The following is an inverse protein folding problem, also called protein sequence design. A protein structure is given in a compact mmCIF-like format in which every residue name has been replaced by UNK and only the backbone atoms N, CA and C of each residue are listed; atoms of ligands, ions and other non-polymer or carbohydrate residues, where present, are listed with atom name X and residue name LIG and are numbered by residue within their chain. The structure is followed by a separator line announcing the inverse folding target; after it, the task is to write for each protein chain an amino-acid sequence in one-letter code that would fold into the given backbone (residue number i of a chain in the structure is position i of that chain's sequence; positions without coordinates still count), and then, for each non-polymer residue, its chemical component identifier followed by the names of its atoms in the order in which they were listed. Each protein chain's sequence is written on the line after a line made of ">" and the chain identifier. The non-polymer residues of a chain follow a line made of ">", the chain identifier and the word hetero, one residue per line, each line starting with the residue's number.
data_IF_564922060916
#
_entry.id   IF_564922060916
#
_cell.length_a   1.000
_cell.length_b   1.000
_cell.length_c   1.000
_cell.angle_alpha   90.00
_cell.angle_beta   90.00
_cell.angle_gamma   90.00
#
_symmetry.space_group_name_H-M   'P 1'
#
loop_
_entity.id
_entity.type
_entity.pdbx_description
1 polymer ?
#
# COMPACT_ATOMS: atom_id res chain seq x y z
N UNK A 1 -53.04 17.80 32.26
CA UNK A 1 -52.58 17.22 30.81
C UNK A 1 -50.89 17.29 31.22
N UNK A 2 -50.15 15.73 31.13
CA UNK A 2 -48.87 15.34 31.34
C UNK A 2 -48.46 15.74 30.04
N UNK A 3 -47.52 16.70 30.03
CA UNK A 3 -46.62 16.72 28.31
C UNK A 3 -45.35 15.63 28.74
N UNK A 4 -46.10 14.30 28.09
CA UNK A 4 -44.88 13.06 28.12
C UNK A 4 -43.29 13.57 27.16
N UNK A 5 -42.53 13.96 27.96
CA UNK A 5 -40.91 14.21 28.23
C UNK A 5 -40.47 12.75 27.42
N UNK A 6 -40.47 12.82 26.03
CA UNK A 6 -39.42 11.91 25.03
C UNK A 6 -38.32 11.73 25.72
N UNK A 7 -37.92 10.45 26.20
CA UNK A 7 -36.33 10.31 26.91
C UNK A 7 -35.75 10.50 25.74
N UNK A 8 -34.88 11.27 25.86
CA UNK A 8 -33.83 11.40 25.34
C UNK A 8 -32.97 9.69 25.04
N UNK A 9 -32.66 9.57 23.77
CA UNK A 9 -32.06 8.15 23.71
C UNK A 9 -30.70 7.86 24.87
N UNK A 10 -30.92 7.03 25.34
CA UNK A 10 -30.10 6.72 26.82
C UNK A 10 -28.61 5.56 25.43
N UNK A 11 -27.44 6.12 25.96
CA UNK A 11 -26.34 5.33 25.21
C UNK A 11 -26.63 4.25 25.82
N UNK A 12 -26.82 3.08 24.97
CA UNK A 12 -27.00 1.60 25.49
C UNK A 12 -25.71 1.41 25.82
N UNK A 13 -25.52 1.49 27.05
CA UNK A 13 -24.26 1.24 28.09
C UNK A 13 -23.38 -0.31 27.85
N UNK A 14 -24.59 -1.08 27.12
CA UNK A 14 -24.25 -2.79 27.11
C UNK A 14 -23.84 -2.92 25.89
N UNK A 15 -23.63 -2.27 24.83
CA UNK A 15 -22.97 -2.44 23.45
C UNK A 15 -21.41 -1.53 23.10
N UNK A 16 -20.69 -2.42 23.70
CA UNK A 16 -18.98 -2.58 23.96
C UNK A 16 -18.82 -2.09 22.55
N UNK A 17 -19.46 -1.34 21.48
CA UNK A 17 -18.67 -1.00 20.33
C UNK A 17 -18.09 0.20 20.63
N UNK A 18 -17.27 1.10 21.04
CA UNK A 18 -16.46 2.40 21.25
C UNK A 18 -16.38 2.53 19.99
N UNK A 19 -17.17 3.74 19.52
CA UNK A 19 -16.64 4.56 18.40
C UNK A 19 -14.91 4.57 18.18
N UNK A 20 -14.85 4.16 16.69
CA UNK A 20 -13.40 4.03 16.34
C UNK A 20 -12.71 5.73 16.43
N UNK A 21 -11.82 5.90 17.58
CA UNK A 21 -11.31 7.26 17.17
C UNK A 21 -10.98 7.32 15.50
N UNK A 22 -11.22 8.91 15.15
CA UNK A 22 -10.43 9.00 13.89
C UNK A 22 -8.45 9.05 14.12
N UNK A 23 -8.37 8.68 13.09
CA UNK A 23 -6.80 8.02 12.74
C UNK A 23 -5.93 9.56 13.17
N UNK A 24 -5.01 9.40 14.31
CA UNK A 24 -4.15 10.26 14.45
C UNK A 24 -3.07 10.39 12.98
N UNK A 25 -2.90 11.58 12.67
CA UNK A 25 -1.91 11.92 11.48
C UNK A 25 -0.63 11.17 12.27
N UNK A 26 -0.12 10.06 11.20
CA UNK A 26 1.07 9.07 11.60
C UNK A 26 1.91 10.11 11.12
N UNK A 27 3.17 10.21 11.65
CA UNK A 27 4.56 10.87 11.45
C UNK A 27 4.95 9.98 9.86
N UNK A 28 4.99 11.00 8.97
CA UNK A 28 5.52 10.79 8.35
C UNK A 28 6.63 10.31 8.26
N UNK A 29 7.27 8.85 7.49
CA UNK A 29 8.26 8.21 7.79
C UNK A 29 8.43 8.23 6.08
N UNK A 30 9.34 9.59 5.84
CA UNK A 30 10.25 9.42 4.58
C UNK A 30 11.11 8.92 4.70
N UNK A 31 11.32 8.15 4.56
CA UNK A 31 12.72 7.18 4.09
C UNK A 31 12.71 7.79 2.76
N UNK A 32 13.48 8.02 2.47
CA UNK A 32 13.52 8.89 1.22
C UNK A 32 14.50 8.28 0.32
N UNK A 33 13.14 7.76 -0.59
CA UNK A 33 13.49 6.54 -1.93
C UNK A 33 14.74 6.71 -2.67
N UNK A 34 15.76 6.93 -2.01
CA UNK A 34 16.79 7.44 -2.94
C UNK A 34 17.35 6.41 -4.10
N UNK A 35 17.59 6.54 -5.35
CA UNK A 35 18.07 6.18 -6.82
C UNK A 35 18.75 4.85 -6.10
N UNK A 36 19.94 5.40 -5.19
CA UNK A 36 20.82 4.55 -4.28
C UNK A 36 20.16 3.00 -3.59
N UNK A 37 19.58 3.75 -2.74
CA UNK A 37 18.71 2.69 -2.25
C UNK A 37 17.85 1.61 -3.44
N UNK A 38 17.20 1.97 -3.86
CA UNK A 38 17.07 1.14 -4.75
C UNK A 38 16.95 -0.10 -5.17
N UNK A 39 18.56 0.62 -5.81
CA UNK A 39 19.78 0.18 -6.00
C UNK A 39 20.56 -1.01 -5.49
N UNK A 40 20.61 -0.91 -4.33
CA UNK A 40 21.13 -1.24 -3.41
C UNK A 40 20.31 -2.74 -2.66
N UNK A 41 18.97 -2.49 -3.03
CA UNK A 41 17.95 -3.46 -2.50
C UNK A 41 17.76 -4.32 -3.36
N UNK A 42 18.47 -4.33 -5.20
CA UNK A 42 18.58 -4.92 -6.16
C UNK A 42 16.91 -5.11 -6.90
N UNK A 43 16.12 -4.13 -6.33
CA UNK A 43 14.85 -4.04 -7.35
C UNK A 43 14.90 -3.66 -8.33
N UNK A 44 16.19 -3.58 -9.45
CA UNK A 44 15.79 -3.10 -10.95
C UNK A 44 16.49 -4.78 -11.48
N UNK A 45 16.76 -5.63 -10.97
CA UNK A 45 16.76 -7.14 -11.62
C UNK A 45 15.21 -8.05 -11.81
N UNK A 46 15.12 -7.63 -13.19
CA UNK A 46 13.68 -8.44 -14.00
C UNK A 46 13.83 -9.68 -13.80
N UNK A 47 13.32 -10.65 -14.89
CA UNK A 47 13.32 -12.38 -15.39
C UNK A 47 14.37 -12.32 -16.41
N UNK A 48 14.63 -13.71 -16.78
CA UNK A 48 15.01 -13.95 -18.02
C UNK A 48 14.39 -13.47 -19.47
N UNK A 49 15.14 -13.66 -20.20
CA UNK A 49 15.00 -13.11 -21.81
C UNK A 49 13.80 -14.09 -21.87
N UNK A 50 13.96 -15.45 -21.45
CA UNK A 50 13.13 -16.74 -22.00
C UNK A 50 11.46 -16.65 -21.69
N UNK A 51 11.51 -16.06 -20.81
CA UNK A 51 10.00 -16.25 -19.60
C UNK A 51 9.39 -14.57 -18.71
N UNK A 52 9.85 -13.85 -19.86
CA UNK A 52 9.24 -12.49 -19.51
C UNK A 52 7.74 -12.50 -20.11
N UNK A 53 7.07 -11.23 -20.02
CA UNK A 53 5.67 -10.72 -20.13
C UNK A 53 6.10 -9.49 -21.13
N UNK A 54 5.75 -9.68 -22.18
CA UNK A 54 5.51 -8.63 -23.46
C UNK A 54 4.80 -7.21 -22.77
N UNK A 55 3.56 -7.07 -22.12
CA UNK A 55 3.48 -5.98 -21.68
C UNK A 55 4.06 -5.37 -20.75
N UNK A 56 5.17 -6.07 -20.21
CA UNK A 56 6.54 -5.23 -19.29
C UNK A 56 7.39 -4.65 -19.98
N UNK A 57 7.37 -4.38 -21.74
CA UNK A 57 8.23 -3.40 -22.41
C UNK A 57 8.64 -2.44 -22.17
N UNK A 58 7.76 -1.71 -21.75
CA UNK A 58 7.70 -0.30 -21.10
C UNK A 58 8.82 0.01 -19.89
N UNK A 59 8.77 -0.84 -19.16
CA UNK A 59 9.67 -1.07 -17.75
C UNK A 59 11.22 -0.90 -18.33
N UNK A 60 11.45 -2.40 -19.36
CA UNK A 60 12.87 -2.84 -19.38
C UNK A 60 13.88 -1.84 -19.93
N UNK A 61 14.65 -1.20 -19.36
CA UNK A 61 16.03 -0.42 -19.71
C UNK A 61 16.91 -1.54 -20.92
N UNK A 62 17.65 -2.31 -20.60
CA UNK A 62 18.33 -2.95 -21.22
C UNK A 62 18.40 -4.68 -20.75
N UNK A 63 19.15 -5.49 -21.60
CA UNK A 63 19.03 -6.86 -20.89
C UNK A 63 20.80 -6.99 -20.69
N UNK A 64 21.21 -7.79 -19.77
CA UNK A 64 22.55 -7.90 -19.64
C UNK A 64 22.29 -9.56 -19.40
N UNK A 65 23.91 -10.58 -19.51
CA UNK A 65 23.47 -11.68 -19.25
C UNK A 65 22.53 -12.11 -19.16
N UNK A 66 21.09 -12.38 -20.36
CA UNK A 66 20.15 -12.70 -20.71
C UNK A 66 18.73 -12.35 -19.48
N UNK A 67 19.48 -11.29 -18.89
CA UNK A 67 18.07 -11.07 -17.17
C UNK A 67 18.15 -9.33 -17.96
N UNK A 68 16.65 -9.06 -18.08
CA UNK A 68 15.87 -8.10 -17.97
C UNK A 68 16.51 -7.13 -16.99
N UNK A 69 17.17 -5.57 -17.13
CA UNK A 69 17.18 -4.61 -16.22
C UNK A 69 15.94 -3.88 -16.30
N UNK A 70 15.48 -3.54 -14.84
CA UNK A 70 14.09 -3.01 -15.01
C UNK A 70 14.87 -0.87 -14.04
N UNK A 71 14.64 -0.14 -15.03
CA UNK A 71 15.19 1.05 -14.36
C UNK A 71 13.32 1.61 -13.49
N UNK A 72 14.27 1.58 -12.15
CA UNK A 72 12.86 2.03 -10.73
C UNK A 72 12.57 3.73 -11.93
N UNK A 73 12.94 4.57 -12.16
CA UNK A 73 12.53 5.35 -12.55
C UNK A 73 11.11 5.88 -13.19
N UNK A 74 11.01 4.48 -14.53
CA UNK A 74 10.18 4.12 -15.45
C UNK A 74 8.77 4.37 -14.90
N UNK A 75 8.28 5.33 -14.46
CA UNK A 75 6.76 5.34 -13.99
C UNK A 75 6.01 5.65 -15.05
N UNK A 76 4.53 4.43 -14.95
CA UNK A 76 3.83 4.52 -16.35
C UNK A 76 2.27 5.29 -15.99
N UNK A 77 2.53 5.74 -14.53
CA UNK A 77 1.10 6.45 -14.46
C UNK A 77 1.13 7.15 -13.22
N UNK A 78 1.08 6.23 -12.23
CA UNK A 78 0.65 6.33 -10.82
C UNK A 78 1.09 6.30 -9.21
N UNK A 79 2.54 6.05 -9.48
CA UNK A 79 3.13 5.19 -7.99
C UNK A 79 3.52 5.58 -7.52
N UNK A 80 3.19 7.30 -7.59
CA UNK A 80 3.60 8.40 -6.39
C UNK A 80 2.67 8.57 -5.20
N UNK A 81 1.45 7.74 -5.37
CA UNK A 81 0.63 8.51 -4.50
C UNK A 81 -0.25 6.39 -3.97
N UNK A 82 0.03 5.57 -4.23
CA UNK A 82 -0.06 4.32 -3.94
C UNK A 82 0.30 4.60 -2.57
N UNK A 83 0.97 5.29 -1.51
CA UNK A 83 1.38 5.15 -0.36
C UNK A 83 -0.04 6.52 0.18
N UNK A 84 -0.57 7.11 -0.36
CA UNK A 84 -1.28 7.97 0.31
C UNK A 84 -2.96 7.33 0.24
N UNK A 85 -2.87 6.90 -0.97
CA UNK A 85 -3.88 5.70 -1.17
C UNK A 85 -4.35 5.03 -0.03
N UNK A 86 -3.11 3.51 0.50
CA UNK A 86 -3.08 2.87 1.10
C UNK A 86 -3.22 3.83 2.65
N UNK A 87 -3.29 4.90 2.75
CA UNK A 87 -3.26 5.76 3.91
C UNK A 87 -4.34 5.65 4.10
N UNK A 88 -4.96 6.51 3.22
CA UNK A 88 -6.55 6.94 3.04
C UNK A 88 -7.45 5.43 3.69
N UNK A 89 -7.01 4.17 2.37
CA UNK A 89 -7.78 3.19 2.71
C UNK A 89 -7.81 2.57 4.49
N UNK A 90 -6.83 2.88 5.08
CA UNK A 90 -6.33 2.33 6.32
C UNK A 90 -7.45 3.33 7.53
N UNK A 91 -7.39 4.56 6.89
CA UNK A 91 -7.77 5.61 7.98
C UNK A 91 -9.45 5.49 7.77
N UNK A 92 -10.38 4.92 6.69
CA UNK A 92 -11.54 4.35 6.24
C UNK A 92 -12.17 3.51 6.95
N UNK A 93 -11.05 2.64 7.89
CA UNK A 93 -11.26 1.27 8.19
C UNK A 93 -11.39 0.34 7.55
N UNK A 94 -10.61 0.22 6.39
CA UNK A 94 -10.16 -0.73 5.25
C UNK A 94 -9.62 -2.09 5.76
N UNK A 95 -9.96 -3.33 5.10
CA UNK A 95 -9.21 -4.18 5.37
C UNK A 95 -7.94 -4.65 4.83
N UNK A 96 -6.98 -4.95 4.77
CA UNK A 96 -5.77 -4.80 3.92
C UNK A 96 -5.24 -6.78 3.73
N UNK A 97 -5.20 -7.45 2.92
CA UNK A 97 -5.02 -8.74 2.93
C UNK A 97 -3.47 -8.53 1.66
N UNK A 98 -2.60 -9.07 2.66
CA UNK A 98 -1.27 -9.35 2.31
C UNK A 98 -0.97 -10.86 1.61
N UNK A 99 -1.06 -11.01 0.16
CA UNK A 99 -0.88 -11.97 -0.05
C UNK A 99 0.87 -12.28 -0.95
N UNK A 100 1.02 -13.36 0.01
CA UNK A 100 2.44 -13.87 -0.90
C UNK A 100 2.89 -15.16 -0.98
N UNK A 101 2.55 -15.97 -1.89
CA UNK A 101 2.92 -17.32 -2.39
C UNK A 101 4.21 -17.90 -2.17
N UNK A 102 4.92 -16.81 -2.07
CA UNK A 102 6.77 -17.43 -2.38
C UNK A 102 6.91 -17.76 -1.10
N UNK A 103 7.93 -18.56 -1.10
CA UNK A 103 8.88 -18.63 0.01
C UNK A 103 9.52 -17.65 0.92
N UNK A 104 9.87 -16.54 -0.57
CA UNK A 104 11.00 -15.36 -0.06
C UNK A 104 10.35 -14.60 0.71
N UNK A 105 8.97 -14.80 0.55
CA UNK A 105 8.10 -13.66 1.02
C UNK A 105 7.62 -13.61 2.38
N UNK A 106 7.56 -14.67 2.86
CA UNK A 106 7.16 -15.71 4.30
C UNK A 106 8.06 -14.77 5.54
N UNK A 107 8.94 -14.52 5.27
CA UNK A 107 10.03 -13.84 6.07
C UNK A 107 9.66 -12.06 5.93
#
# INVERSE_FOLDING_TARGET
>A
MAVLRLPLPSLCTSCGIRPVPPPAPVPFVRENLTMKALLEAGVHFGHQTRRWNPTMKKYIFTQRNGIHIIDPQTDPGDDKNVYQEMVDLVAEGGKVLFVGPKRQAKK
#
